data_IF_423513905093
#
_entry.id   IF_423513905093
#
_cell.length_a   1.000
_cell.length_b   1.000
_cell.length_c   1.000
_cell.angle_alpha   90.00
_cell.angle_beta   90.00
_cell.angle_gamma   90.00
#
_symmetry.space_group_name_H-M   'P 1'
#
loop_
_entity.id
_entity.type
_entity.pdbx_description
1 polymer ?
#
# COMPACT_ATOMS: atom_id res chain seq x y z
N UNK A 1 27.32 -12.57 -77.69
CA UNK A 1 26.74 -13.67 -77.97
C UNK A 1 25.90 -13.87 -76.96
N UNK A 2 24.53 -14.14 -76.86
CA UNK A 2 23.39 -14.64 -75.79
C UNK A 2 22.86 -13.40 -75.26
N UNK A 3 21.75 -13.10 -75.59
CA UNK A 3 20.51 -13.35 -75.85
C UNK A 3 19.49 -13.53 -74.21
N UNK A 4 18.70 -12.24 -74.08
CA UNK A 4 17.71 -12.79 -73.26
C UNK A 4 16.38 -11.65 -73.22
N UNK A 5 15.60 -12.34 -73.90
CA UNK A 5 14.05 -11.11 -73.88
C UNK A 5 13.80 -10.96 -72.73
N UNK A 6 13.30 -9.57 -72.30
CA UNK A 6 12.32 -9.15 -71.34
C UNK A 6 10.79 -9.16 -71.88
N UNK A 7 9.70 -9.54 -71.67
CA UNK A 7 8.72 -9.83 -71.64
C UNK A 7 7.64 -8.56 -70.96
N UNK A 8 7.04 -7.73 -71.59
CA UNK A 8 5.87 -7.30 -70.93
C UNK A 8 4.52 -7.90 -69.82
N UNK A 9 4.74 -7.52 -68.67
CA UNK A 9 2.87 -7.72 -68.09
C UNK A 9 2.35 -6.48 -67.54
N UNK A 10 1.55 -6.20 -68.11
CA UNK A 10 0.31 -5.35 -67.64
C UNK A 10 -0.51 -6.09 -66.18
N UNK A 11 -0.15 -5.35 -65.26
CA UNK A 11 -0.93 -5.56 -64.01
C UNK A 11 -1.74 -4.24 -63.64
N UNK A 12 -3.53 -4.42 -63.31
CA UNK A 12 -4.09 -3.57 -63.50
C UNK A 12 -4.62 -3.29 -61.87
N UNK A 13 -4.43 -1.66 -61.29
CA UNK A 13 -4.81 -1.28 -60.71
C UNK A 13 -6.12 -1.62 -59.91
N UNK A 14 -6.25 -1.92 -58.45
CA UNK A 14 -7.24 -2.34 -57.51
C UNK A 14 -7.00 -1.37 -56.42
N UNK A 15 -8.16 -0.18 -56.54
CA UNK A 15 -8.21 0.62 -55.18
C UNK A 15 -8.36 -0.34 -54.12
N UNK A 16 -7.84 -0.28 -52.88
CA UNK A 16 -8.20 -0.62 -51.85
C UNK A 16 -8.22 0.75 -50.93
N UNK A 17 -9.36 1.18 -50.28
CA UNK A 17 -9.43 1.82 -49.21
C UNK A 17 -10.07 0.98 -47.89
N UNK A 18 -8.65 1.53 -46.70
CA UNK A 18 -9.01 0.88 -45.67
C UNK A 18 -10.05 1.76 -44.88
N UNK A 19 -11.00 1.47 -44.54
CA UNK A 19 -12.01 2.12 -43.39
C UNK A 19 -11.25 1.85 -42.26
N UNK A 20 -10.43 2.54 -41.34
CA UNK A 20 -10.30 2.60 -39.73
C UNK A 20 -10.88 3.29 -39.28
N UNK A 21 -12.22 2.88 -38.38
CA UNK A 21 -12.37 3.58 -37.54
C UNK A 21 -11.82 3.27 -36.27
N UNK A 22 -11.28 4.13 -35.78
CA UNK A 22 -10.59 4.07 -34.39
C UNK A 22 -11.90 4.09 -33.22
N UNK A 23 -12.15 3.47 -33.01
CA UNK A 23 -13.16 3.63 -31.42
C UNK A 23 -12.28 3.42 -30.17
N UNK A 24 -11.54 4.58 -29.76
CA UNK A 24 -10.60 4.66 -28.22
C UNK A 24 -11.75 4.47 -27.86
N UNK A 25 -12.21 3.82 -27.05
CA UNK A 25 -13.40 3.37 -26.00
C UNK A 25 -11.94 3.21 -25.25
N UNK A 26 -11.85 4.19 -23.91
CA UNK A 26 -11.13 4.13 -22.69
C UNK A 26 -12.08 3.72 -22.00
N UNK A 27 -12.29 2.81 -21.44
CA UNK A 27 -12.99 1.84 -20.60
C UNK A 27 -11.73 2.20 -19.62
N UNK A 28 -12.61 3.45 -18.72
CA UNK A 28 -12.10 3.65 -16.92
C UNK A 28 -11.95 2.26 -16.13
N UNK A 29 -11.62 1.70 -15.95
CA UNK A 29 -10.62 0.70 -15.27
C UNK A 29 -10.69 1.21 -13.83
N UNK A 30 -11.68 1.50 -13.47
CA UNK A 30 -12.26 2.28 -11.82
C UNK A 30 -13.33 0.99 -10.62
N UNK A 31 -13.75 0.00 -11.59
CA UNK A 31 -14.72 -0.54 -11.02
C UNK A 31 -14.16 -1.55 -9.98
N UNK A 32 -13.14 -2.21 -9.87
CA UNK A 32 -12.72 -2.77 -8.78
C UNK A 32 -12.28 -2.36 -7.41
N UNK A 33 -11.58 -1.42 -7.10
CA UNK A 33 -11.38 -0.78 -6.08
C UNK A 33 -12.48 -0.34 -5.39
N UNK A 34 -13.27 0.18 -6.13
CA UNK A 34 -15.22 0.28 -5.89
C UNK A 34 -15.93 -0.95 -4.90
N UNK A 35 -15.21 -1.85 -6.03
CA UNK A 35 -16.28 -3.14 -5.30
C UNK A 35 -15.27 -3.90 -4.36
N UNK A 36 -14.18 -3.55 -3.94
CA UNK A 36 -13.45 -4.13 -2.51
C UNK A 36 -13.62 -3.23 -1.21
N UNK A 37 -14.27 -1.69 -1.59
CA UNK A 37 -14.67 -1.26 -0.94
C UNK A 37 -16.26 -1.22 -0.74
N UNK A 38 -16.85 -1.50 -1.33
CA UNK A 38 -18.31 -1.65 -1.37
C UNK A 38 -18.63 -3.31 -0.94
N UNK A 39 -17.91 -4.20 -1.05
CA UNK A 39 -18.40 -5.05 -0.22
C UNK A 39 -17.67 -5.20 1.32
N UNK A 40 -17.67 -3.88 1.87
CA UNK A 40 -17.38 -3.52 3.27
C UNK A 40 -18.99 -2.68 3.64
N UNK A 41 -19.45 -2.20 2.43
CA UNK A 41 -20.62 -1.41 2.41
C UNK A 41 -21.66 -2.35 2.06
N UNK A 42 -21.63 -3.13 2.22
CA UNK A 42 -22.81 -4.60 2.30
C UNK A 42 -23.04 -4.60 3.82
N UNK A 43 -22.42 -4.19 4.73
CA UNK A 43 -23.76 -4.07 6.36
C UNK A 43 -24.21 -2.69 6.11
N UNK A 44 -25.33 -2.59 6.02
CA UNK A 44 -26.18 -1.63 6.50
C UNK A 44 -25.42 -0.53 7.24
N UNK A 45 -25.81 0.36 6.94
CA UNK A 45 -24.78 1.61 7.82
C UNK A 45 -25.34 1.00 9.49
N UNK A 46 -25.14 0.49 10.00
CA UNK A 46 -25.13 0.64 11.38
C UNK A 46 -24.76 2.07 11.99
N UNK A 47 -25.58 2.66 12.00
CA UNK A 47 -25.68 4.19 12.70
C UNK A 47 -24.69 3.98 13.90
N UNK A 48 -23.30 4.71 13.16
CA UNK A 48 -22.33 4.67 14.31
C UNK A 48 -23.17 4.86 15.12
N UNK A 49 -23.12 4.47 16.72
CA UNK A 49 -23.61 4.96 18.00
C UNK A 49 -22.25 5.75 18.12
N UNK A 50 -22.82 6.90 17.78
CA UNK A 50 -21.73 8.23 18.58
C UNK A 50 -20.55 7.92 18.05
N UNK A 51 -19.89 7.67 16.65
CA UNK A 51 -18.82 8.90 16.39
C UNK A 51 -18.89 10.29 17.12
N UNK A 52 -17.80 10.26 18.19
CA UNK A 52 -18.27 11.22 19.06
C UNK A 52 -18.19 12.38 17.42
N UNK A 53 -18.96 13.46 17.84
CA UNK A 53 -19.52 14.37 16.75
C UNK A 53 -18.15 15.45 16.01
N UNK A 54 -16.74 15.06 16.56
CA UNK A 54 -16.16 16.08 16.34
C UNK A 54 -14.98 15.88 15.14
N UNK A 55 -15.16 16.35 14.26
CA UNK A 55 -14.75 16.74 12.83
C UNK A 55 -13.04 16.16 13.30
N UNK A 56 -12.28 15.36 12.36
CA UNK A 56 -10.93 14.92 12.07
C UNK A 56 -10.41 16.36 12.32
N UNK A 57 -8.77 16.68 12.92
CA UNK A 57 -8.01 17.41 13.11
C UNK A 57 -7.05 17.41 12.21
N UNK A 58 -7.31 18.38 11.22
CA UNK A 58 -6.76 19.00 10.03
C UNK A 58 -4.73 18.97 10.52
N UNK A 59 -3.88 17.63 10.12
CA UNK A 59 -2.42 18.25 10.88
C UNK A 59 -1.95 19.61 10.31
N UNK A 60 -1.33 20.38 11.22
CA UNK A 60 -0.27 20.90 11.02
C UNK A 60 1.04 20.75 10.49
N UNK A 61 0.88 20.06 9.25
CA UNK A 61 2.00 19.64 8.46
C UNK A 61 3.00 20.06 8.49
N UNK A 62 4.39 20.45 9.05
CA UNK A 62 5.12 21.09 9.33
C UNK A 62 5.41 21.54 7.72
N UNK A 63 6.17 22.87 6.98
CA UNK A 63 6.41 23.48 5.87
C UNK A 63 7.96 22.29 5.97
N UNK A 64 8.07 21.28 4.74
CA UNK A 64 8.58 20.12 4.35
C UNK A 64 10.12 20.90 3.47
N UNK A 65 10.34 22.22 4.26
CA UNK A 65 11.86 22.94 4.25
C UNK A 65 12.79 21.96 4.77
N UNK A 66 13.84 22.11 4.34
CA UNK A 66 15.07 22.17 4.82
C UNK A 66 15.66 20.69 5.40
N UNK A 67 15.40 19.26 5.05
CA UNK A 67 16.70 18.40 5.73
C UNK A 67 16.83 17.58 4.52
N UNK A 68 17.43 18.35 3.41
CA UNK A 68 18.13 17.58 2.44
C UNK A 68 18.20 15.99 2.59
N UNK A 69 19.14 16.08 3.40
CA UNK A 69 20.18 14.75 4.05
C UNK A 69 19.36 14.06 4.58
N UNK A 70 17.67 14.07 5.09
CA UNK A 70 16.76 12.94 5.60
C UNK A 70 16.67 12.49 4.79
N UNK A 71 16.03 13.14 3.24
CA UNK A 71 15.56 12.46 2.07
C UNK A 71 16.60 11.78 1.77
N UNK A 72 17.86 12.14 1.55
CA UNK A 72 18.98 11.43 0.99
C UNK A 72 19.63 10.19 2.00
N UNK A 73 18.87 10.07 3.53
CA UNK A 73 19.44 8.80 3.85
C UNK A 73 17.97 8.02 3.74
N UNK A 74 17.25 8.54 3.27
CA UNK A 74 15.52 7.34 3.03
C UNK A 74 15.96 6.94 2.00
N UNK A 75 16.61 7.66 0.98
CA UNK A 75 16.88 7.29 -0.70
C UNK A 75 17.93 5.69 -0.23
N UNK A 76 19.40 6.51 0.23
CA UNK A 76 20.36 5.63 0.51
C UNK A 76 19.70 4.36 1.09
N UNK A 77 19.21 4.60 2.25
CA UNK A 77 18.40 3.19 2.36
C UNK A 77 17.87 1.91 1.63
N UNK A 78 17.36 2.71 1.13
CA UNK A 78 16.37 2.16 -0.40
C UNK A 78 16.92 1.79 -0.79
N UNK A 79 18.28 2.34 -1.78
CA UNK A 79 19.15 2.09 -2.65
C UNK A 79 20.22 0.83 -2.37
N UNK A 80 20.26 0.99 -0.88
CA UNK A 80 21.33 -0.28 -0.10
C UNK A 80 20.76 -1.45 0.21
N UNK A 81 19.26 -1.60 0.42
CA UNK A 81 18.69 -2.81 0.18
C UNK A 81 18.65 -3.95 -0.57
N UNK A 82 19.21 -5.09 0.31
CA UNK A 82 19.64 -6.17 -0.72
C UNK A 82 18.49 -6.67 -1.74
N UNK A 83 16.89 -7.24 -0.23
CA UNK A 83 16.20 -7.86 -0.72
C UNK A 83 15.36 -6.87 -2.29
N UNK A 84 15.17 -5.80 -2.19
CA UNK A 84 14.86 -5.26 -3.58
C UNK A 84 15.89 -5.49 -4.55
N UNK A 85 17.23 -5.34 -4.48
CA UNK A 85 18.17 -5.95 -5.66
C UNK A 85 17.81 -7.25 -6.12
N UNK A 86 17.56 -8.15 -5.21
CA UNK A 86 17.35 -9.89 -5.70
C UNK A 86 15.64 -9.86 -6.40
N UNK A 87 14.81 -8.50 -6.41
CA UNK A 87 13.73 -8.61 -7.21
C UNK A 87 13.59 -7.92 -8.20
N UNK A 88 15.03 -8.07 -9.25
CA UNK A 88 15.32 -7.11 -10.12
C UNK A 88 14.29 -6.83 -11.14
N UNK A 89 12.97 -7.51 -11.85
CA UNK A 89 12.00 -7.72 -12.35
C UNK A 89 10.93 -6.51 -12.25
N UNK A 90 10.71 -6.90 -11.07
CA UNK A 90 9.93 -5.81 -10.01
C UNK A 90 10.25 -4.65 -9.64
N UNK A 91 11.60 -3.82 -9.52
CA UNK A 91 12.51 -3.24 -9.06
C UNK A 91 11.87 -1.89 -8.62
N UNK A 92 11.54 -1.30 -10.28
CA UNK A 92 10.80 -0.22 -10.23
C UNK A 92 9.31 0.21 -9.13
N UNK A 93 8.90 -0.99 -9.71
CA UNK A 93 7.61 -1.05 -9.12
C UNK A 93 7.55 -0.90 -7.37
N UNK A 94 8.44 -1.62 -6.90
CA UNK A 94 8.40 -1.85 -5.52
C UNK A 94 9.15 -0.36 -4.84
N UNK A 95 10.15 0.26 -5.55
CA UNK A 95 10.80 1.51 -5.19
C UNK A 95 9.63 2.29 -5.07
N UNK A 96 8.95 2.50 -5.72
CA UNK A 96 7.71 3.15 -5.75
C UNK A 96 6.49 3.42 -4.47
N UNK A 97 6.94 2.11 -3.42
CA UNK A 97 5.83 1.91 -2.71
C UNK A 97 6.51 3.10 -1.61
N UNK A 98 7.99 2.89 -1.60
CA UNK A 98 8.36 3.93 -0.57
C UNK A 98 8.20 5.54 -1.24
N UNK A 99 7.14 6.27 -0.44
CA UNK A 99 6.81 7.68 -0.88
C UNK A 99 6.22 8.19 0.20
N UNK A 100 5.64 8.96 0.18
CA UNK A 100 4.91 10.34 0.36
C UNK A 100 3.45 9.79 0.04
N UNK A 101 2.41 9.12 0.76
CA UNK A 101 0.97 8.99 0.60
C UNK A 101 0.18 9.39 0.95
N UNK A 102 -0.74 10.82 0.07
CA UNK A 102 -1.38 11.76 0.72
C UNK A 102 -3.09 10.69 1.07
N UNK A 103 -3.43 10.97 2.27
CA UNK A 103 -4.33 10.20 2.62
C UNK A 103 -5.70 10.90 2.96
N UNK A 104 -6.78 9.84 3.01
CA UNK A 104 -8.01 10.63 3.05
C UNK A 104 -9.00 9.65 3.95
N UNK A 105 -9.78 10.46 4.96
CA UNK A 105 -10.41 8.86 5.79
C UNK A 105 -11.72 8.67 4.99
N UNK A 106 -12.68 8.06 4.63
CA UNK A 106 -13.66 7.46 3.96
C UNK A 106 -14.88 7.92 4.63
N UNK A 107 -14.68 8.10 6.33
CA UNK A 107 -15.80 8.52 6.96
C UNK A 107 -15.83 10.46 6.60
N UNK A 108 -14.66 10.94 6.25
CA UNK A 108 -14.79 12.59 6.07
C UNK A 108 -14.07 12.76 4.66
N UNK A 109 -14.98 11.85 3.98
CA UNK A 109 -14.46 13.05 2.65
C UNK A 109 -14.28 14.47 2.28
N UNK A 110 -15.02 14.83 2.90
CA UNK A 110 -14.55 16.78 2.90
C UNK A 110 -13.46 16.98 3.22
N UNK A 111 -12.67 16.50 4.17
CA UNK A 111 -11.59 16.71 4.69
C UNK A 111 -10.54 16.52 3.30
N UNK A 112 -10.72 15.67 2.42
CA UNK A 112 -10.19 15.57 0.68
C UNK A 112 -8.97 14.33 1.33
N UNK A 113 -7.98 15.01 1.17
CA UNK A 113 -6.27 14.09 1.14
C UNK A 113 -5.01 14.84 1.92
N UNK A 114 -6.08 15.01 3.30
CA UNK A 114 -5.33 16.09 4.38
C UNK A 114 -4.46 15.29 5.68
N UNK A 115 -4.24 13.86 4.94
CA UNK A 115 -3.87 13.36 5.89
C UNK A 115 -2.50 12.76 5.23
N UNK A 116 -1.63 11.44 5.72
CA UNK A 116 -0.27 11.40 5.02
C UNK A 116 -0.09 10.40 6.09
N UNK A 117 0.34 9.30 4.79
CA UNK A 117 1.27 7.75 5.33
C UNK A 117 2.30 8.02 4.47
N UNK A 118 3.77 7.78 5.21
CA UNK A 118 4.57 7.90 5.01
C UNK A 118 5.06 6.27 4.83
N UNK A 119 5.60 5.83 3.71
CA UNK A 119 6.00 4.33 3.70
C UNK A 119 7.60 4.53 3.48
N UNK A 120 8.75 3.61 4.52
CA UNK A 120 9.79 3.23 4.26
C UNK A 120 10.17 1.31 4.00
N UNK A 121 10.67 1.06 3.17
CA UNK A 121 11.83 0.22 2.84
C UNK A 121 12.59 -0.36 4.34
N UNK A 122 12.43 -1.46 4.62
CA UNK A 122 13.52 -2.48 5.74
C UNK A 122 13.84 -3.30 5.51
N UNK A 123 14.50 -3.90 4.33
CA UNK A 123 15.02 -5.26 3.96
C UNK A 123 13.60 -5.56 3.72
N UNK A 124 13.21 -6.57 3.70
CA UNK A 124 11.83 -7.42 3.03
C UNK A 124 10.42 -7.06 4.03
N UNK A 125 10.35 -6.15 4.51
CA UNK A 125 9.13 -5.23 5.50
C UNK A 125 9.32 -3.69 5.24
N UNK A 126 8.06 -3.32 5.69
CA UNK A 126 7.86 -1.66 5.79
C UNK A 126 7.76 -1.14 6.80
N UNK A 127 8.26 -0.32 7.30
CA UNK A 127 8.01 0.97 7.70
C UNK A 127 6.71 1.94 7.68
N UNK A 128 6.66 2.61 8.58
CA UNK A 128 5.04 3.31 7.66
C UNK A 128 4.95 4.21 9.38
N UNK A 129 5.43 5.41 9.14
CA UNK A 129 4.67 6.85 9.29
C UNK A 129 3.32 7.28 9.37
N UNK A 130 2.24 7.79 10.28
CA UNK A 130 1.03 7.97 9.82
C UNK A 130 0.60 9.07 10.95
N UNK A 131 -0.17 10.28 10.30
CA UNK A 131 -0.93 11.17 11.31
C UNK A 131 -2.12 11.69 10.44
N UNK A 132 -3.06 10.91 11.23
CA UNK A 132 -4.98 11.11 11.08
C UNK A 132 -5.59 12.36 11.34
N UNK A 133 -4.58 13.29 12.31
CA UNK A 133 -5.41 14.14 12.95
C UNK A 133 -5.22 13.87 14.63
N UNK A 134 -6.33 13.29 14.90
CA UNK A 134 -6.83 12.82 16.40
C UNK A 134 -5.23 11.79 16.48
N UNK A 135 -4.79 10.87 15.63
CA UNK A 135 -3.68 9.93 16.29
C UNK A 135 -2.74 10.02 15.12
N UNK A 136 -1.63 9.62 15.66
CA UNK A 136 -0.07 9.98 14.94
C UNK A 136 0.61 8.97 15.29
N UNK A 137 1.84 8.24 14.64
CA UNK A 137 2.58 7.03 14.96
C UNK A 137 3.04 6.26 14.14
N UNK A 138 3.73 5.09 14.47
CA UNK A 138 3.88 4.42 13.63
C UNK A 138 4.05 2.93 13.27
N UNK A 139 3.60 2.61 12.12
CA UNK A 139 3.01 0.95 11.66
C UNK A 139 4.39 0.60 10.93
N UNK A 140 3.88 -1.27 11.33
CA UNK A 140 4.86 -2.07 11.01
C UNK A 140 4.14 -3.14 9.87
N UNK A 141 5.02 -3.47 8.90
CA UNK A 141 3.74 -4.34 7.78
C UNK A 141 5.29 -5.64 7.74
N UNK A 142 5.11 -6.60 7.94
CA UNK A 142 6.49 -7.64 8.35
C UNK A 142 5.16 -9.09 7.96
N UNK A 143 5.41 -9.60 6.48
CA UNK A 143 6.12 -8.87 5.29
C UNK A 143 5.50 -7.67 4.83
N UNK A 144 6.76 -6.88 4.27
CA UNK A 144 6.18 -6.34 2.62
C UNK A 144 5.94 -6.86 1.83
N UNK A 145 5.09 -5.90 1.25
CA UNK A 145 4.57 -6.55 -0.36
C UNK A 145 5.09 -7.08 -1.29
N UNK A 146 4.88 -8.18 -2.36
CA UNK A 146 5.63 -8.94 -3.05
C UNK A 146 4.79 -8.74 -4.39
N UNK A 147 5.54 -8.76 -5.58
CA UNK A 147 5.09 -8.39 -6.59
C UNK A 147 5.20 -9.63 -7.44
N UNK A 148 3.98 -10.13 -7.21
CA UNK A 148 3.78 -11.88 -7.97
C UNK A 148 3.02 -10.94 -9.62
N UNK A 149 3.35 -11.42 -10.79
CA UNK A 149 4.02 -11.06 -11.74
C UNK A 149 2.53 -11.08 -12.88
N UNK A 150 1.39 -11.24 -11.95
CA UNK A 150 0.36 -10.95 -12.88
C UNK A 150 -1.05 -10.17 -12.22
N UNK A 151 -1.37 -10.16 -10.62
CA UNK A 151 -2.41 -9.60 -10.32
C UNK A 151 -2.34 -8.06 -10.63
N UNK A 152 -3.31 -7.77 -11.34
CA UNK A 152 -4.19 -5.97 -11.62
C UNK A 152 -4.90 -6.16 -9.92
N UNK A 153 -4.76 -7.14 -8.88
CA UNK A 153 -5.18 -7.24 -7.46
C UNK A 153 -4.44 -6.20 -6.61
N UNK A 154 -4.90 -5.87 -5.69
CA UNK A 154 -3.90 -5.13 -4.34
C UNK A 154 -3.62 -6.48 -3.71
N UNK A 155 -2.61 -6.51 -2.93
CA UNK A 155 -2.13 -7.44 -2.10
C UNK A 155 -2.57 -6.53 -0.63
N UNK A 156 -3.34 -7.55 0.06
CA UNK A 156 -3.69 -7.23 1.85
C UNK A 156 -2.63 -7.71 2.25
N UNK A 157 -2.18 -6.58 3.35
CA UNK A 157 -1.40 -6.72 4.36
C UNK A 157 -1.47 -6.31 5.10
N UNK A 158 -1.26 -7.37 6.49
CA UNK A 158 -2.08 -6.90 8.01
C UNK A 158 -0.74 -5.98 8.33
N UNK A 159 -0.47 -5.53 9.45
CA UNK A 159 0.65 -4.51 9.78
C UNK A 159 0.00 -4.49 11.60
N UNK A 160 1.09 -3.81 12.29
CA UNK A 160 0.93 -3.35 13.86
C UNK A 160 1.12 -2.46 13.66
N UNK A 161 0.40 -1.27 14.66
CA UNK A 161 1.25 0.52 14.88
C UNK A 161 0.74 0.56 16.21
N UNK A 162 1.74 1.90 16.97
CA UNK A 162 2.20 2.19 17.72
C UNK A 162 1.51 3.83 17.54
N UNK A 163 1.47 4.54 18.77
CA UNK A 163 0.74 5.82 18.71
C UNK A 163 0.96 6.16 19.91
N UNK A 164 0.22 7.78 19.85
CA UNK A 164 -0.13 8.59 20.19
C UNK A 164 -1.51 9.47 20.09
N UNK A 165 -2.32 9.92 21.08
CA UNK A 165 -3.51 11.27 20.45
C UNK A 165 -2.66 12.40 20.24
N UNK A 166 -2.93 13.03 19.56
CA UNK A 166 -2.80 13.88 19.16
C UNK A 166 -2.63 15.29 20.41
N UNK A 167 -3.69 15.14 21.31
CA UNK A 167 -4.48 15.86 22.33
C UNK A 167 -3.83 15.44 23.49
N UNK A 168 -3.37 14.26 23.77
CA UNK A 168 -2.81 13.50 25.02
C UNK A 168 -1.62 12.58 24.26
N UNK A 169 -0.22 13.30 24.07
CA UNK A 169 0.96 12.61 23.69
C UNK A 169 1.46 11.69 24.13
N UNK A 170 1.04 11.86 25.69
CA UNK A 170 1.45 11.40 27.07
C UNK A 170 0.99 10.00 26.96
N UNK A 171 -0.34 9.33 25.99
CA UNK A 171 -0.62 8.08 25.82
C UNK A 171 -0.89 7.56 25.28
N UNK A 172 0.07 6.46 25.33
CA UNK A 172 0.97 5.85 24.47
C UNK A 172 -0.04 4.56 23.89
N UNK A 173 -0.36 4.07 22.65
CA UNK A 173 -0.94 2.68 22.81
C UNK A 173 -0.32 2.07 21.84
N UNK A 174 -0.04 1.13 22.18
CA UNK A 174 0.93 0.40 21.65
C UNK A 174 0.73 -1.40 21.67
N UNK A 175 -0.48 -1.59 22.68
CA UNK A 175 -0.95 -3.33 22.04
C UNK A 175 -1.07 -4.22 21.35
N UNK A 176 -0.67 -4.50 21.07
CA UNK A 176 -0.65 -5.44 19.91
C UNK A 176 -1.79 -5.59 19.58
N UNK A 177 -2.47 -6.77 20.51
CA UNK A 177 -3.91 -7.32 20.18
C UNK A 177 -4.73 -6.43 20.05
N UNK A 178 -4.85 -5.22 20.12
CA UNK A 178 -6.01 -3.82 19.36
C UNK A 178 -5.04 -2.86 18.45
N UNK A 179 -3.87 -2.59 18.60
CA UNK A 179 -3.04 -1.72 17.58
C UNK A 179 -2.88 -2.68 16.42
N UNK A 180 -3.88 -2.59 15.32
CA UNK A 180 -3.41 -3.70 14.15
C UNK A 180 -4.31 -3.17 13.07
N UNK A 181 -3.85 -3.65 11.90
CA UNK A 181 -4.70 -2.88 10.34
C UNK A 181 -4.18 -3.96 9.57
N UNK A 182 -4.59 -3.02 8.23
CA UNK A 182 -4.32 -3.78 7.02
C UNK A 182 -4.61 -3.04 6.20
N UNK A 183 -3.37 -2.79 4.96
CA UNK A 183 -3.42 -2.21 4.04
C UNK A 183 -3.99 -3.13 2.66
N UNK A 184 -4.40 -2.40 1.65
CA UNK A 184 -4.49 -3.14 0.21
C UNK A 184 -3.28 -1.92 -0.38
N UNK A 185 -2.33 -3.08 -0.87
CA UNK A 185 -1.51 -1.76 -1.42
C UNK A 185 -1.28 -2.78 -3.06
N UNK A 186 -1.12 -1.89 -3.85
CA UNK A 186 -0.93 -1.91 -5.49
C UNK A 186 0.24 -1.24 -5.98
N UNK A 187 1.45 -2.27 -6.41
CA UNK A 187 2.40 -0.97 -6.05
C UNK A 187 2.33 -0.78 -7.97
N UNK A 188 1.78 -1.72 -8.81
CA UNK A 188 1.91 -1.16 -10.24
C UNK A 188 0.48 0.21 -10.50
N UNK A 189 -0.38 0.09 -10.08
CA UNK A 189 -1.13 0.77 -9.87
C UNK A 189 -0.77 2.37 -9.13
N UNK A 190 -0.22 2.25 -8.08
CA UNK A 190 0.30 3.41 -7.31
C UNK A 190 -0.98 3.58 -6.45
N UNK A 191 -1.71 2.33 -6.07
CA UNK A 191 -2.71 2.62 -4.72
C UNK A 191 -2.68 2.25 -3.77
N UNK A 192 -3.33 3.00 -2.87
CA UNK A 192 -2.64 2.57 -0.98
C UNK A 192 -4.12 2.63 -0.77
N UNK A 193 -4.41 1.95 0.47
CA UNK A 193 -6.13 2.10 0.99
C UNK A 193 -5.93 0.92 2.36
N UNK A 194 -6.89 1.07 2.85
CA UNK A 194 -6.75 0.08 4.03
C UNK A 194 -7.65 0.24 5.10
N UNK A 195 -7.36 0.04 6.51
CA UNK A 195 -7.79 0.42 7.58
C UNK A 195 -7.02 -0.05 8.88
N UNK A 196 -7.10 0.76 9.54
CA UNK A 196 -6.39 1.00 11.24
C UNK A 196 -8.01 -0.01 12.42
N UNK A 197 -7.18 -0.79 12.94
CA UNK A 197 -8.18 -1.04 13.87
C UNK A 197 -7.80 -0.30 15.37
N UNK A 198 -8.95 -0.11 16.06
CA UNK A 198 -8.53 0.82 17.32
C UNK A 198 -8.65 2.23 16.92
N UNK A 199 -9.05 2.75 15.95
CA UNK A 199 -9.13 4.20 15.33
C UNK A 199 -10.63 4.63 14.80
N UNK A 200 -11.16 5.35 15.37
CA UNK A 200 -12.73 5.59 14.84
C UNK A 200 -11.91 6.33 13.09
N UNK A 201 -13.32 6.42 12.37
CA UNK A 201 -13.60 7.16 11.65
C UNK A 201 -12.79 8.24 11.65
N UNK A 202 -13.03 9.21 12.56
CA UNK A 202 -12.52 10.56 12.41
C UNK A 202 -11.02 10.26 12.71
N UNK A 203 -10.43 9.26 12.75
CA UNK A 203 -8.79 9.44 13.70
C UNK A 203 -8.62 9.25 14.74
N UNK A 204 -9.77 9.22 15.61
CA UNK A 204 -9.19 9.49 16.96
C UNK A 204 -9.12 7.88 17.67
N UNK A 205 -8.17 7.43 18.52
CA UNK A 205 -7.62 6.03 19.17
C UNK A 205 -9.26 6.03 19.97
N UNK A 206 -9.26 4.37 19.94
CA UNK A 206 -10.49 4.09 21.24
C UNK A 206 -11.69 4.04 20.13
N UNK A 207 -11.84 3.75 18.97
CA UNK A 207 -13.05 3.48 18.21
C UNK A 207 -12.91 1.85 17.60
N UNK A 208 -13.96 2.20 16.45
CA UNK A 208 -14.12 1.02 15.60
C UNK A 208 -12.75 0.89 14.71
N UNK A 209 -13.36 0.81 13.25
CA UNK A 209 -12.00 1.22 12.44
C UNK A 209 -11.55 2.20 11.78
N UNK A 210 -10.99 2.71 11.11
CA UNK A 210 -10.21 3.96 10.44
C UNK A 210 -10.51 3.34 8.71
N UNK A 211 -10.87 3.56 7.85
CA UNK A 211 -10.82 3.21 6.75
C UNK A 211 -10.19 4.26 5.58
N UNK A 212 -9.30 3.67 5.27
CA UNK A 212 -8.60 5.37 4.68
C UNK A 212 -8.27 4.88 2.66
N UNK A 213 -7.94 6.26 2.08
CA UNK A 213 -7.37 5.51 0.76
C UNK A 213 -6.33 6.80 0.68
N UNK A 214 -5.48 5.92 -0.18
CA UNK A 214 -4.15 7.27 -0.31
C UNK A 214 -3.61 6.93 -1.84
N UNK A 215 -3.24 7.80 -2.00
CA UNK A 215 -2.59 8.10 -3.24
C UNK A 215 -0.97 8.84 -2.92
N UNK A 216 -0.14 8.68 -4.31
CA UNK A 216 0.83 9.07 -4.18
C UNK A 216 1.37 10.43 -4.00
N UNK A 217 1.72 11.18 -3.35
CA UNK A 217 1.85 12.62 -3.26
C UNK A 217 3.00 12.70 -4.73
N UNK A 218 2.69 13.96 -5.46
CA UNK A 218 3.07 14.32 -7.02
C UNK A 218 4.29 14.25 -6.90
N UNK A 219 5.65 14.29 -7.78
CA UNK A 219 6.65 14.53 -7.65
C UNK A 219 7.59 13.45 -7.31
N UNK A 220 8.94 13.62 -6.92
CA UNK A 220 9.95 12.68 -6.66
C UNK A 220 9.41 11.82 -5.36
N UNK A 221 9.71 10.17 -5.43
CA UNK A 221 9.34 9.42 -4.39
C UNK A 221 10.20 10.14 -2.89
N UNK A 222 10.04 10.77 -2.23
CA UNK A 222 11.04 11.35 -1.59
C UNK A 222 10.37 11.19 0.08
N UNK A 223 10.60 10.46 1.16
CA UNK A 223 9.77 10.19 2.65
C UNK A 223 11.11 11.22 3.44
N UNK A 224 10.28 12.29 4.30
CA UNK A 224 11.13 13.17 5.14
C UNK A 224 11.61 12.09 6.73
N UNK A 225 11.88 11.12 6.23
CA UNK A 225 12.01 10.34 7.94
C UNK A 225 13.30 9.07 7.65
N UNK A 226 14.37 9.20 8.33
CA UNK A 226 15.34 8.07 7.95
C UNK A 226 14.86 6.74 9.06
N UNK A 227 15.32 5.05 8.53
CA UNK A 227 15.03 4.48 8.71
C UNK A 227 14.57 4.26 10.48
N UNK A 228 16.13 5.19 10.95
CA UNK A 228 16.49 5.25 12.55
C UNK A 228 15.64 5.49 13.30
N UNK A 229 15.54 6.95 12.57
CA UNK A 229 14.21 7.65 13.54
C UNK A 229 13.12 6.64 13.10
N UNK A 230 12.56 5.92 12.55
CA UNK A 230 11.20 5.47 12.62
C UNK A 230 11.17 4.55 13.66
N UNK A 231 12.32 3.72 13.45
CA UNK A 231 12.20 2.51 14.55
C UNK A 231 12.62 2.84 15.80
N UNK A 232 13.44 4.27 16.40
CA UNK A 232 13.35 4.90 17.53
C UNK A 232 12.13 5.52 18.27
N UNK A 233 11.34 5.69 16.90
CA UNK A 233 9.86 6.17 17.17
C UNK A 233 9.44 5.02 17.63
N UNK A 234 8.83 3.91 17.07
CA UNK A 234 8.58 2.98 17.10
C UNK A 234 8.63 2.63 18.84
N UNK A 235 10.03 2.44 19.52
CA UNK A 235 10.26 1.48 20.37
C UNK A 235 10.09 2.63 21.40
N UNK A 236 10.20 4.14 21.29
CA UNK A 236 9.68 4.78 22.13
C UNK A 236 8.04 5.20 22.67
N UNK A 237 7.54 4.69 21.35
CA UNK A 237 6.35 4.19 21.80
C UNK A 237 5.68 2.38 21.96
N UNK A 238 7.04 1.81 22.55
CA UNK A 238 6.57 0.49 23.10
C UNK A 238 6.81 0.79 24.81
N UNK A 239 6.07 0.43 25.15
CA UNK A 239 6.27 -0.49 27.21
C UNK A 239 7.48 -1.29 26.92
N UNK A 240 8.71 -1.48 28.11
CA UNK A 240 9.55 -2.14 28.09
C UNK A 240 9.30 -3.59 28.72
N UNK A 241 7.90 -3.94 28.17
CA UNK A 241 7.47 -5.65 27.77
C UNK A 241 7.64 -5.70 26.63
N UNK A 242 8.22 -4.93 25.59
CA UNK A 242 7.93 -5.61 23.94
C UNK A 242 10.06 -5.18 23.75
N UNK A 243 10.26 -6.33 22.88
CA UNK A 243 11.34 -5.88 22.80
C UNK A 243 11.66 -4.92 21.75
N UNK A 244 13.11 -4.43 21.68
CA UNK A 244 13.33 -3.63 20.78
C UNK A 244 13.06 -3.73 19.40
N UNK A 245 12.87 -2.87 18.75
CA UNK A 245 13.02 -3.24 17.27
C UNK A 245 14.31 -3.13 16.67
N UNK A 246 14.94 -4.15 16.13
CA UNK A 246 16.66 -3.26 15.36
C UNK A 246 15.80 -3.32 13.33
N UNK A 247 16.83 -2.26 13.23
CA UNK A 247 16.64 -2.59 11.52
C UNK A 247 16.89 -3.76 10.85
N UNK A 248 16.24 -4.19 9.98
CA UNK A 248 16.70 -5.66 9.47
C UNK A 248 18.04 -5.43 8.22
N UNK A 249 18.17 -4.16 7.65
CA UNK A 249 19.00 -3.82 6.62
C UNK A 249 20.55 -4.22 7.14
N UNK A 250 20.87 -3.93 8.66
CA UNK A 250 21.77 -3.57 9.59
C UNK A 250 22.10 -4.79 10.32
N UNK A 251 21.64 -6.24 10.18
CA UNK A 251 21.40 -7.43 10.89
C UNK A 251 22.56 -7.85 9.77
N UNK A 252 23.29 -8.94 10.47
CA UNK A 252 24.50 -9.48 9.82
C UNK A 252 23.64 -10.67 9.40
N UNK A 253 24.53 -11.57 8.63
CA UNK A 253 23.56 -12.73 7.65
C UNK A 253 23.05 -13.23 8.55
N UNK A 254 23.52 -13.96 9.66
CA UNK A 254 23.10 -15.03 10.71
C UNK A 254 21.89 -14.64 11.51
N UNK A 255 22.23 -13.56 11.90
CA UNK A 255 21.01 -12.35 12.81
C UNK A 255 19.98 -12.31 12.10
N UNK A 256 20.36 -12.15 10.40
CA UNK A 256 18.60 -11.76 9.79
C UNK A 256 18.17 -13.07 9.23
N UNK A 257 18.76 -14.38 9.11
CA UNK A 257 18.51 -15.69 8.79
C UNK A 257 17.44 -15.98 10.42
N UNK A 258 18.25 -15.52 11.50
CA UNK A 258 17.36 -16.05 12.62
C UNK A 258 16.55 -15.22 12.78
N UNK A 259 16.16 -13.90 12.51
CA UNK A 259 15.21 -13.22 12.50
C UNK A 259 13.81 -13.42 11.72
N UNK A 260 14.29 -13.61 10.49
CA UNK A 260 13.45 -14.05 9.22
C UNK A 260 12.69 -15.62 9.78
N UNK A 261 13.39 -16.83 10.12
CA UNK A 261 13.01 -17.86 10.66
C UNK A 261 11.66 -17.90 11.99
N UNK A 262 12.36 -17.30 12.64
CA UNK A 262 11.19 -16.45 14.30
C UNK A 262 10.12 -16.37 13.79
N UNK A 263 10.39 -14.89 12.47
CA UNK A 263 8.83 -14.68 12.01
C UNK A 263 8.03 -15.78 11.42
N UNK A 264 8.87 -16.42 10.68
CA UNK A 264 8.03 -17.62 9.59
C UNK A 264 7.83 -18.51 10.28
N UNK A 265 8.07 -19.26 11.60
CA UNK A 265 7.61 -20.05 12.65
C UNK A 265 6.54 -18.76 13.35
N UNK A 266 6.11 -18.14 13.00
CA UNK A 266 5.40 -17.08 13.79
C UNK A 266 4.02 -17.31 13.36
N UNK A 267 4.04 -17.71 12.20
CA UNK A 267 2.69 -17.19 11.13
C UNK A 267 2.76 -19.19 10.41
N UNK A 268 2.17 -19.72 11.58
CA UNK A 268 1.69 -21.19 10.98
C UNK A 268 1.28 -20.90 9.82
N UNK A 269 1.77 -21.63 8.43
CA UNK A 269 1.61 -22.08 7.13
C UNK A 269 0.17 -22.22 6.85
N UNK A 270 -1.00 -22.20 7.48
CA UNK A 270 -2.40 -22.68 7.70
C UNK A 270 -3.00 -21.64 6.79
N UNK A 271 -2.32 -20.62 5.76
CA UNK A 271 -2.74 -19.69 4.68
C UNK A 271 -2.31 -19.75 3.57
N UNK A 272 -2.30 -21.73 3.18
CA UNK A 272 -2.12 -21.70 2.08
C UNK A 272 -3.55 -20.93 1.81
N UNK A 273 -3.42 -19.96 0.50
CA UNK A 273 -4.95 -19.77 0.21
C UNK A 273 -4.96 -20.80 -0.60
N UNK A 274 -5.77 -21.93 -0.24
CA UNK A 274 -6.41 -23.06 -1.77
C UNK A 274 -6.95 -22.39 -2.70
N UNK A 275 -6.92 -21.69 -3.49
CA UNK A 275 -7.50 -21.55 -4.97
C UNK A 275 -8.12 -22.40 -5.07
N UNK A 276 -9.28 -22.81 -4.30
CA UNK A 276 -10.40 -23.48 -4.67
C UNK A 276 -10.73 -23.06 -6.22
N UNK A 277 -10.35 -23.77 -7.36
CA UNK A 277 -11.14 -23.35 -8.71
C UNK A 277 -12.80 -23.53 -8.06
N UNK A 278 -13.45 -22.25 -8.31
CA UNK A 278 -14.53 -22.27 -8.19
C UNK A 278 -15.18 -23.44 -9.76
N UNK A 279 -15.66 -24.34 -9.57
CA UNK A 279 -16.74 -24.74 -10.77
C UNK A 279 -17.62 -24.26 -10.27
N UNK A 280 -18.35 -22.88 -11.66
CA UNK A 280 -19.89 -23.28 -11.65
C UNK A 280 -20.39 -23.90 -12.47
N UNK A 281 -20.87 -24.72 -11.46
CA UNK A 281 -21.70 -25.53 -12.33
C UNK A 281 -23.50 -24.76 -12.78
N UNK A 282 -23.34 -24.51 -14.05
CA UNK A 282 -24.53 -23.80 -14.78
C UNK A 282 -25.96 -24.89 -14.70
N UNK A 283 -26.74 -24.62 -13.71
CA UNK A 283 -28.05 -24.93 -13.57
C UNK A 283 -29.26 -24.66 -14.60
N UNK A 284 -29.68 -24.82 -15.52
CA UNK A 284 -30.39 -24.63 -16.57
C UNK A 284 -31.62 -24.74 -16.64
N UNK A 285 -32.44 -23.15 -16.50
CA UNK A 285 -33.98 -23.39 -16.41
C UNK A 285 -34.41 -23.98 -17.98
N UNK A 286 -35.04 -24.41 -17.90
CA UNK A 286 -35.66 -25.42 -19.30
C UNK A 286 -37.34 -25.17 -18.18
N UNK A 287 -38.06 -23.78 -18.71
CA UNK A 287 -39.45 -23.66 -18.93
C UNK A 287 -40.14 -24.10 -20.24
N UNK A 288 -41.42 -24.27 -20.29
CA UNK A 288 -42.67 -23.94 -21.10
C UNK A 288 -42.89 -22.69 -20.27
#
# INVERSE_FOLDING_TARGET
MAAGAMNRLKRRRSRWKPKHSVNNRTHSRNHKWGLVLRKTEGRAPVRSVLATGQPPIIPNIPPEGRRRGVYEAAMESREANSWLKDNQYNLDQLKTVQCTWQTQLVDFLDTGYAFRIYLLWDYDRLWGVFNLGHTKGVLLVDPGPRVSSSSDDPQQLSFLWRGVRADDPNTYICDNSIAKGEIWLNPCHRRLGGYFDYIAGNGMAGGDRCYFRARPRFGPPVVPYSLKDVVDEWDEYGSSKYAREEIRQNLSLDDLDADLRKRDRRRPMSAVWDFHKGHTSAVGFSGP
#
